data_IF_894612448205
#
_entry.id   IF_894612448205
#
_cell.length_a   1.000
_cell.length_b   1.000
_cell.length_c   1.000
_cell.angle_alpha   90.00
_cell.angle_beta   90.00
_cell.angle_gamma   90.00
#
_symmetry.space_group_name_H-M   'P 1'
#
loop_
_entity.id
_entity.type
_entity.pdbx_description
1 polymer ?
#
# COMPACT_ATOMS: atom_id res chain seq x y z
N UNK A 1 15.58 7.97 -6.71
CA UNK A 1 15.36 7.71 -8.42
C UNK A 1 14.83 7.11 -8.45
N UNK A 2 13.61 6.84 -9.76
CA UNK A 2 12.67 6.29 -10.27
C UNK A 2 13.01 5.20 -11.21
N UNK A 3 12.56 4.31 -11.81
CA UNK A 3 13.33 2.95 -12.11
C UNK A 3 12.23 2.37 -13.03
N UNK A 4 12.45 2.25 -14.14
CA UNK A 4 12.17 1.56 -15.20
C UNK A 4 12.56 0.04 -15.83
N UNK A 5 11.90 -0.82 -15.38
CA UNK A 5 12.42 -2.40 -16.25
C UNK A 5 11.59 -2.97 -17.65
N UNK A 6 12.36 -3.05 -18.78
CA UNK A 6 11.03 -3.21 -19.49
C UNK A 6 11.72 -4.81 -19.45
N UNK A 7 10.64 -5.50 -19.46
CA UNK A 7 10.33 -6.92 -19.35
C UNK A 7 9.47 -7.04 -20.62
N UNK A 8 9.75 -8.66 -21.34
CA UNK A 8 9.28 -10.05 -22.20
C UNK A 8 7.70 -9.84 -21.32
N UNK A 9 6.73 -9.23 -22.01
CA UNK A 9 5.37 -9.91 -21.31
C UNK A 9 4.45 -8.50 -21.82
N UNK A 10 2.99 -8.85 -21.55
CA UNK A 10 1.98 -7.83 -22.25
C UNK A 10 1.51 -6.80 -20.90
N UNK A 11 2.19 -7.53 -19.38
CA UNK A 11 1.21 -6.47 -18.24
C UNK A 11 2.57 -5.98 -17.55
N UNK A 12 2.20 -5.29 -17.05
CA UNK A 12 3.00 -4.22 -15.95
C UNK A 12 2.83 -4.51 -14.23
N UNK A 13 3.89 -4.23 -13.55
CA UNK A 13 4.00 -4.56 -12.08
C UNK A 13 4.80 -2.72 -11.85
N UNK A 14 3.50 -2.13 -11.20
CA UNK A 14 3.83 -0.69 -10.56
C UNK A 14 3.97 -0.70 -9.10
N UNK A 15 4.60 -0.01 -8.40
CA UNK A 15 5.06 0.55 -7.39
C UNK A 15 5.95 1.84 -6.67
N UNK A 16 4.88 2.41 -6.26
CA UNK A 16 4.78 3.81 -5.21
C UNK A 16 5.68 3.33 -3.93
N UNK A 17 6.91 3.37 -3.80
CA UNK A 17 7.14 3.25 -2.04
C UNK A 17 7.76 4.19 -1.47
N UNK A 18 7.66 4.52 -0.38
CA UNK A 18 8.33 5.32 0.86
C UNK A 18 8.41 5.05 2.30
N UNK A 19 9.38 5.19 2.74
CA UNK A 19 9.80 5.12 3.91
C UNK A 19 8.62 5.97 5.17
N UNK A 20 8.41 5.28 6.11
CA UNK A 20 7.34 5.39 6.81
C UNK A 20 7.78 4.89 8.14
N UNK A 21 7.34 5.73 9.47
CA UNK A 21 7.53 5.59 10.91
C UNK A 21 6.56 3.96 10.75
N UNK A 22 6.81 3.12 11.28
CA UNK A 22 6.44 1.78 12.19
C UNK A 22 4.57 2.32 12.66
N UNK A 23 4.16 2.62 12.25
CA UNK A 23 2.73 2.69 13.07
C UNK A 23 1.22 1.39 12.54
N UNK A 24 0.70 0.74 13.36
CA UNK A 24 -0.10 0.05 12.99
C UNK A 24 -1.99 0.21 12.46
N UNK A 25 -1.52 1.90 13.37
CA UNK A 25 -2.74 2.15 13.09
C UNK A 25 -3.33 2.47 11.07
N UNK A 26 -1.84 2.66 10.90
CA UNK A 26 -1.89 2.73 9.26
C UNK A 26 -2.41 1.66 8.41
N UNK A 27 -2.08 0.64 8.72
CA UNK A 27 -2.82 -0.72 8.59
C UNK A 27 -4.25 -0.59 8.00
N UNK A 28 -5.48 0.44 8.75
CA UNK A 28 -6.69 0.60 8.41
C UNK A 28 -6.67 1.23 7.36
N UNK A 29 -5.61 2.73 7.41
CA UNK A 29 -5.47 3.10 5.86
C UNK A 29 -5.66 2.53 5.02
N UNK A 30 -4.02 1.44 4.93
CA UNK A 30 -3.82 0.89 3.81
C UNK A 30 -4.79 -0.17 3.35
N UNK A 31 -5.82 -0.88 4.53
CA UNK A 31 -7.46 -1.38 4.11
C UNK A 31 -8.29 -0.68 3.09
N UNK A 32 -8.61 1.06 3.48
CA UNK A 32 -9.50 1.76 2.93
C UNK A 32 -8.87 1.98 1.82
N UNK A 33 -7.73 2.62 1.56
CA UNK A 33 -7.20 2.44 0.13
C UNK A 33 -7.22 1.73 -0.96
N UNK A 34 -6.77 0.21 -0.62
CA UNK A 34 -7.10 -0.86 -1.49
C UNK A 34 -8.51 -0.96 -1.75
N UNK A 35 -9.61 -1.11 -0.91
CA UNK A 35 -10.71 -1.81 -1.30
C UNK A 35 -11.65 -0.60 -1.65
N UNK A 36 -11.49 0.70 -1.14
CA UNK A 36 -12.30 1.56 -1.24
C UNK A 36 -11.82 2.35 -2.62
N UNK A 37 -10.78 2.38 -3.09
CA UNK A 37 -10.63 3.25 -4.28
C UNK A 37 -9.81 2.94 -5.16
N UNK A 38 -8.52 1.70 -4.63
CA UNK A 38 -7.84 1.65 -5.89
C UNK A 38 -8.38 -0.02 -6.66
N UNK A 39 -9.01 -0.90 -5.79
CA UNK A 39 -9.62 -1.76 -6.22
C UNK A 39 -11.14 -1.98 -7.31
N UNK A 40 -11.86 -0.29 -7.15
CA UNK A 40 -12.59 0.21 -8.43
C UNK A 40 -12.00 0.51 -9.79
N UNK A 41 -10.92 1.54 -8.78
CA UNK A 41 -10.58 2.77 -10.15
C UNK A 41 -9.22 1.69 -10.81
N UNK A 42 -8.62 0.88 -10.48
CA UNK A 42 -7.48 0.34 -11.02
C UNK A 42 -7.59 -0.84 -11.45
N UNK A 43 -8.08 -1.78 -10.64
CA UNK A 43 -8.30 -3.40 -10.96
C UNK A 43 -9.74 -3.44 -11.76
N UNK A 44 -11.10 -3.29 -11.56
CA UNK A 44 -12.76 -2.99 -12.23
C UNK A 44 -12.60 -2.40 -13.27
N UNK A 45 -12.13 -0.78 -13.22
CA UNK A 45 -12.61 0.01 -14.28
C UNK A 45 -11.03 -0.15 -15.42
N UNK A 46 -9.75 -0.44 -14.54
CA UNK A 46 -8.54 -0.10 -15.05
C UNK A 46 -7.65 -1.19 -15.74
N UNK A 47 -8.82 -2.51 -15.22
CA UNK A 47 -8.45 -4.02 -15.97
C UNK A 47 -6.96 -4.83 -15.07
N UNK A 48 -6.38 -4.57 -14.02
CA UNK A 48 -5.42 -4.66 -13.47
C UNK A 48 -5.58 -6.47 -12.77
N UNK A 49 -5.02 -7.09 -12.85
CA UNK A 49 -5.34 -8.72 -12.00
C UNK A 49 -5.38 -8.13 -10.74
N UNK A 50 -4.76 -7.47 -9.84
CA UNK A 50 -4.93 -6.55 -8.28
C UNK A 50 -3.83 -5.98 -8.30
N UNK A 51 -4.67 -4.98 -7.09
CA UNK A 51 -3.79 -3.60 -6.58
C UNK A 51 -3.70 -3.62 -5.25
N UNK A 52 -3.45 -3.01 -4.48
CA UNK A 52 -3.35 -2.25 -2.79
C UNK A 52 -2.44 -1.22 -2.61
N UNK A 53 -2.35 -0.97 -0.87
CA UNK A 53 -1.72 -0.26 -0.43
C UNK A 53 -1.18 -1.43 0.88
N UNK A 54 -0.08 -1.13 1.29
CA UNK A 54 0.39 -1.97 2.37
C UNK A 54 1.41 -1.01 3.24
N UNK A 55 1.11 -1.13 4.19
CA UNK A 55 1.86 -0.83 5.61
C UNK A 55 2.65 -1.86 5.83
N UNK A 56 4.00 -1.38 6.25
CA UNK A 56 5.15 -2.43 6.84
C UNK A 56 5.86 -1.79 7.92
N UNK A 57 6.48 -2.47 8.00
CA UNK A 57 7.95 -2.04 8.98
C UNK A 57 8.42 -1.34 8.45
N UNK A 58 8.60 0.34 8.53
CA UNK A 58 9.94 1.30 7.95
C UNK A 58 9.01 1.81 6.75
N UNK A 59 8.07 0.89 6.11
CA UNK A 59 7.87 1.20 4.52
C UNK A 59 6.41 1.17 4.01
N UNK A 60 5.99 2.09 3.23
CA UNK A 60 4.53 2.05 2.61
C UNK A 60 4.82 1.89 1.40
N UNK A 61 4.02 1.33 0.62
CA UNK A 61 3.66 1.25 -0.80
C UNK A 61 2.46 0.85 -1.26
N UNK A 62 2.08 2.04 -2.57
CA UNK A 62 0.92 0.98 -3.77
C UNK A 62 1.45 -0.16 -4.30
N UNK A 63 0.95 -0.64 -4.77
CA UNK A 63 0.99 -1.40 -6.23
C UNK A 63 0.28 -1.73 -7.14
N UNK A 64 0.30 -1.76 -8.46
CA UNK A 64 -0.25 -2.71 -9.25
C UNK A 64 0.36 -4.70 -9.45
N UNK A 65 -0.76 -5.00 -10.28
CA UNK A 65 -0.30 -6.41 -10.37
C UNK A 65 -1.35 -6.60 -11.82
N UNK A 66 -0.07 -7.48 -13.07
CA UNK A 66 -0.31 -7.36 -14.16
C UNK A 66 -1.55 -6.24 -14.55
N UNK A 67 -1.09 -4.85 -14.39
CA UNK A 67 -1.89 -4.01 -15.10
C UNK A 67 -1.48 -3.68 -16.41
N UNK A 68 -2.86 -3.13 -17.36
CA UNK A 68 -2.37 -3.21 -18.86
C UNK A 68 -1.79 -1.77 -18.55
N UNK A 69 -1.42 -0.94 -17.66
CA UNK A 69 -1.45 0.41 -17.69
C UNK A 69 -0.69 0.70 -16.82
N UNK A 70 0.32 2.03 -16.82
CA UNK A 70 1.34 2.39 -15.62
C UNK A 70 1.34 3.99 -15.57
N UNK A 71 1.02 4.57 -16.95
CA UNK A 71 0.81 6.08 -16.34
C UNK A 71 -0.69 6.62 -15.21
N UNK A 72 -1.65 5.63 -16.20
CA UNK A 72 -2.64 5.78 -15.44
C UNK A 72 -2.64 5.39 -13.98
N UNK A 73 -2.22 4.49 -13.63
CA UNK A 73 -1.80 4.07 -12.56
C UNK A 73 -1.51 5.17 -11.68
N UNK A 74 -0.21 5.16 -12.06
CA UNK A 74 0.27 6.17 -10.69
C UNK A 74 -0.36 7.67 -11.00
N UNK A 75 -1.30 7.82 -12.22
CA UNK A 75 -2.08 9.08 -12.12
C UNK A 75 -3.03 8.75 -11.24
N UNK A 76 -3.57 7.50 -10.85
CA UNK A 76 -4.70 7.11 -9.69
C UNK A 76 -4.39 6.86 -8.47
N UNK A 77 -2.78 6.48 -8.34
CA UNK A 77 -1.93 6.36 -7.36
C UNK A 77 -1.94 7.57 -6.55
N UNK A 78 -1.74 9.09 -7.56
CA UNK A 78 -1.63 10.42 -7.04
C UNK A 78 -3.17 11.06 -6.59
N UNK A 79 -4.15 10.76 -6.92
CA UNK A 79 -5.21 11.28 -6.63
C UNK A 79 -6.07 10.53 -5.21
N UNK A 80 -5.91 9.32 -4.46
CA UNK A 80 -5.88 8.52 -3.76
C UNK A 80 -6.18 9.58 -2.34
N UNK A 81 -5.01 9.85 -1.93
CA UNK A 81 -5.29 10.96 -0.67
C UNK A 81 -6.43 11.82 -0.57
N UNK A 82 -6.44 12.59 -1.86
CA UNK A 82 -7.31 13.73 -1.83
C UNK A 82 -9.05 12.72 -1.65
N UNK A 83 -9.56 11.41 -2.41
CA UNK A 83 -10.27 11.00 -2.46
C UNK A 83 -11.01 10.26 -0.75
N UNK A 84 -9.66 9.72 -0.27
CA UNK A 84 -10.12 9.27 1.11
C UNK A 84 -10.04 10.44 1.98
N UNK A 85 -9.66 11.43 2.01
CA UNK A 85 -9.38 12.47 2.66
C UNK A 85 -11.08 13.19 2.91
N UNK A 86 -11.72 12.98 1.24
CA UNK A 86 -12.97 13.48 0.87
C UNK A 86 -14.18 13.17 1.38
N UNK A 87 -14.05 11.48 1.90
CA UNK A 87 -14.60 10.18 1.97
C UNK A 87 -15.44 10.70 3.20
N UNK A 88 -16.61 10.67 3.64
CA UNK A 88 -17.43 10.42 4.69
C UNK A 88 -17.28 8.90 4.96
N UNK A 89 -17.10 8.33 6.59
CA UNK A 89 -16.83 7.15 6.94
C UNK A 89 -18.39 6.84 8.13
N UNK A 90 -19.22 6.23 7.63
CA UNK A 90 -19.50 5.57 9.04
C UNK A 90 -19.30 4.85 9.81
N UNK A 91 -19.90 4.66 11.08
CA UNK A 91 -19.07 4.05 12.42
C UNK A 91 -19.16 2.21 11.68
N UNK A 92 -19.88 2.07 10.80
CA UNK A 92 -20.20 0.55 10.37
C UNK A 92 -18.70 0.33 9.29
N UNK A 93 -18.29 1.50 8.56
CA UNK A 93 -17.62 1.47 7.73
C UNK A 93 -16.14 1.01 8.54
N UNK A 94 -16.31 1.83 9.71
CA UNK A 94 -14.61 2.24 10.10
C UNK A 94 -14.33 1.11 10.88
N UNK A 95 -15.76 0.08 11.64
CA UNK A 95 -15.49 -0.92 12.42
C UNK A 95 -15.19 -2.06 11.17
N UNK A 96 -15.95 -2.33 10.24
CA UNK A 96 -15.61 -2.75 8.82
C UNK A 96 -13.97 -3.47 8.65
N UNK A 97 -13.03 -1.86 8.35
CA UNK A 97 -12.07 -1.96 8.27
C UNK A 97 -11.13 -2.05 9.48
N UNK A 98 -11.44 -1.67 10.26
CA UNK A 98 -10.31 -1.88 11.72
C UNK A 98 -11.01 -3.42 11.83
N UNK A 99 -11.71 -4.12 11.77
CA UNK A 99 -12.15 -5.62 11.84
C UNK A 99 -11.36 -6.14 10.88
N UNK A 100 -11.06 -5.98 9.75
CA UNK A 100 -10.29 -6.60 8.60
C UNK A 100 -8.89 -6.55 8.97
N UNK A 101 -8.39 -4.94 9.28
CA UNK A 101 -7.25 -5.12 9.57
C UNK A 101 -6.82 -5.45 10.72
N UNK A 102 -7.17 -6.24 12.00
CA UNK A 102 -7.06 -6.92 13.09
C UNK A 102 -7.37 -8.26 12.72
N UNK A 103 -7.83 -8.37 11.83
CA UNK A 103 -7.89 -10.28 11.27
C UNK A 103 -6.49 -10.82 10.58
N UNK A 104 -5.75 -9.47 10.10
CA UNK A 104 -4.47 -9.93 9.54
C UNK A 104 -3.55 -10.22 10.64
N UNK A 105 -3.78 -9.51 11.68
CA UNK A 105 -2.81 -9.33 12.73
C UNK A 105 -2.97 -10.71 13.77
N UNK A 106 -4.23 -11.49 13.56
CA UNK A 106 -4.67 -12.58 14.47
C UNK A 106 -4.82 -14.02 13.20
N UNK A 107 -4.01 -13.72 12.20
CA UNK A 107 -4.15 -14.85 11.20
C UNK A 107 -3.11 -15.94 12.24
N UNK A 108 -4.16 -17.51 12.09
CA UNK A 108 -3.41 -18.53 12.75
C UNK A 108 -2.03 -18.52 11.82
N UNK A 109 -1.07 -19.46 12.50
CA UNK A 109 0.29 -19.12 12.08
C UNK A 109 0.58 -20.90 12.58
N UNK A 110 0.93 -21.60 11.12
CA UNK A 110 1.86 -22.86 11.43
C UNK A 110 2.77 -22.91 12.46
N UNK A 111 3.19 -23.98 12.68
CA UNK A 111 4.19 -23.66 14.03
C UNK A 111 5.56 -23.05 13.30
N UNK A 112 5.78 -23.36 12.44
CA UNK A 112 7.27 -23.13 11.51
C UNK A 112 6.99 -21.31 11.12
N UNK A 113 5.99 -21.19 11.40
CA UNK A 113 5.50 -19.24 10.49
C UNK A 113 5.32 -19.30 11.96
N UNK A 114 4.98 -19.70 13.28
CA UNK A 114 5.39 -18.73 14.49
C UNK A 114 6.60 -18.75 15.09
N UNK A 115 7.65 -19.70 15.07
CA UNK A 115 8.94 -19.78 15.08
C UNK A 115 9.38 -18.79 14.44
N UNK A 116 9.34 -18.27 12.89
CA UNK A 116 9.96 -17.28 12.56
C UNK A 116 9.18 -15.82 12.80
N UNK A 117 8.06 -15.75 13.28
CA UNK A 117 7.56 -14.40 14.09
C UNK A 117 8.37 -13.94 15.04
N UNK A 118 8.34 -15.31 16.00
CA UNK A 118 9.45 -14.71 17.57
C UNK A 118 10.74 -14.82 17.24
N UNK A 119 11.48 -15.50 16.01
CA UNK A 119 12.83 -15.08 15.82
C UNK A 119 12.99 -13.21 15.49
N UNK A 120 12.23 -13.24 14.40
CA UNK A 120 11.72 -11.92 13.73
C UNK A 120 11.90 -10.60 15.33
N UNK A 121 10.72 -11.15 16.49
CA UNK A 121 10.68 -10.32 17.06
C UNK A 121 11.70 -9.76 17.88
N UNK A 122 12.23 -10.74 18.33
CA UNK A 122 13.71 -10.89 19.09
C UNK A 122 14.63 -10.33 17.94
N UNK A 123 15.06 -10.54 17.02
CA UNK A 123 15.86 -9.74 16.34
C UNK A 123 16.14 -8.46 15.82
N UNK A 124 14.55 -7.65 15.84
CA UNK A 124 13.70 -6.63 15.79
C UNK A 124 13.77 -5.79 16.76
N UNK A 125 13.60 -6.29 17.91
CA UNK A 125 13.50 -5.91 19.86
C UNK A 125 12.24 -5.62 19.32
N UNK A 126 11.36 -6.31 19.08
CA UNK A 126 9.52 -6.29 19.02
C UNK A 126 9.21 -6.78 20.68
N UNK A 127 8.71 -6.17 21.34
CA UNK A 127 8.31 -6.46 22.79
C UNK A 127 6.46 -7.02 22.61
N UNK A 128 6.18 -7.45 23.67
CA UNK A 128 4.72 -8.09 23.60
C UNK A 128 4.06 -6.60 23.91
N UNK A 129 4.67 -5.67 24.78
CA UNK A 129 3.78 -4.34 24.81
C UNK A 129 3.69 -3.46 23.62
N UNK A 130 4.90 -3.51 22.86
CA UNK A 130 4.58 -3.11 21.51
C UNK A 130 3.80 -3.70 20.81
N UNK A 131 3.44 -4.78 20.66
CA UNK A 131 2.24 -5.42 20.35
C UNK A 131 1.12 -5.13 20.60
N UNK A 132 0.80 -4.96 21.93
CA UNK A 132 -0.26 -4.49 22.69
C UNK A 132 -0.70 -3.58 22.39
N UNK A 133 0.48 -2.36 22.44
CA UNK A 133 0.15 -0.90 21.85
C UNK A 133 -0.08 -0.64 20.21
N UNK A 134 0.45 -1.60 19.53
CA UNK A 134 -0.07 -1.57 18.13
C UNK A 134 -1.45 -1.96 17.55
N UNK A 135 -2.03 -2.83 18.86
CA UNK A 135 -3.37 -3.48 18.45
C UNK A 135 -4.01 -2.66 19.02
N UNK A 136 -4.02 -1.66 19.99
CA UNK A 136 -4.83 -0.40 20.50
C UNK A 136 -4.64 0.09 19.66
N UNK A 137 -3.85 0.64 19.07
CA UNK A 137 -3.42 1.51 18.35
C UNK A 137 -4.39 1.59 16.83
N UNK A 138 -4.11 0.27 16.42
CA UNK A 138 -5.35 0.08 15.65
C UNK A 138 -6.72 0.01 15.62
N UNK A 139 -7.26 -0.40 16.77
CA UNK A 139 -9.07 -0.20 17.36
C UNK A 139 -8.98 1.21 17.57
N UNK A 140 -8.46 2.20 17.91
CA UNK A 140 -8.72 3.40 18.14
C UNK A 140 -8.51 4.44 17.11
N UNK A 141 -8.78 3.71 15.80
CA UNK A 141 -8.73 4.77 14.52
C UNK A 141 -10.49 4.68 14.50
N UNK A 142 -10.24 6.34 14.09
CA UNK A 142 -11.54 6.99 13.76
C UNK A 142 -11.61 7.34 12.46
N UNK A 143 -12.68 8.50 12.27
CA UNK A 143 -12.83 9.03 10.61
C UNK A 143 -11.74 10.24 10.89
N UNK A 144 -11.77 10.32 12.05
CA UNK A 144 -10.38 12.18 11.80
C UNK A 144 -9.26 11.59 11.50
N UNK A 145 -8.75 10.81 12.39
CA UNK A 145 -7.37 9.60 12.22
C UNK A 145 -7.42 9.74 10.67
N UNK A 146 -7.85 8.76 10.14
CA UNK A 146 -8.10 8.35 8.52
C UNK A 146 -8.30 9.89 7.89
N UNK A 147 -8.81 11.28 8.24
CA UNK A 147 -8.26 11.87 7.03
C UNK A 147 -6.71 12.61 7.19
N UNK A 148 -6.73 12.52 9.02
CA UNK A 148 -5.52 13.41 8.96
C UNK A 148 -4.51 12.48 8.30
N UNK A 149 -4.65 10.92 8.14
CA UNK A 149 -2.97 10.37 7.57
C UNK A 149 -3.31 9.65 6.25
N UNK A 150 -4.41 10.92 5.56
CA UNK A 150 -5.09 10.53 4.19
C UNK A 150 -4.23 12.19 3.76
N UNK A 151 -4.01 12.93 4.52
CA UNK A 151 -3.00 14.23 4.02
C UNK A 151 -1.86 14.09 4.11
N UNK A 152 -1.91 13.44 5.24
CA UNK A 152 -0.02 12.92 5.98
C UNK A 152 0.52 11.84 4.34
N UNK A 153 -0.51 11.09 3.90
CA UNK A 153 -0.22 10.15 3.12
C UNK A 153 0.03 10.67 1.59
N UNK A 154 -0.67 11.60 0.86
CA UNK A 154 -0.08 12.67 0.12
C UNK A 154 1.21 13.15 -0.04
N UNK A 155 1.66 13.90 1.12
CA UNK A 155 2.97 14.32 1.53
C UNK A 155 3.59 13.59 1.42
N UNK A 156 4.14 12.19 1.86
CA UNK A 156 4.69 10.72 1.43
C UNK A 156 5.34 10.45 0.41
N UNK A 157 3.88 10.50 -0.11
CA UNK A 157 3.76 10.00 -1.38
C UNK A 157 4.84 10.59 -2.67
N UNK A 158 4.45 11.66 -2.44
CA UNK A 158 5.34 13.07 -3.32
C UNK A 158 7.01 12.77 -3.06
N UNK A 159 7.37 12.17 -2.35
CA UNK A 159 8.99 11.87 -1.82
C UNK A 159 9.29 10.34 -2.38
N UNK A 160 7.99 9.58 -2.72
CA UNK A 160 8.12 7.81 -2.50
C UNK A 160 9.52 7.64 -4.38
N UNK A 161 9.61 6.75 -4.02
CA UNK A 161 10.06 6.26 -5.40
C UNK A 161 9.38 5.25 -6.37
N UNK A 162 9.00 5.48 -7.36
CA UNK A 162 8.83 4.70 -8.62
C UNK A 162 9.42 3.77 -8.89
N UNK A 163 8.48 2.13 -9.15
CA UNK A 163 9.80 1.16 -9.98
C UNK A 163 8.85 0.45 -10.79
N UNK A 164 8.63 0.13 -12.15
CA UNK A 164 7.93 -0.33 -12.95
C UNK A 164 8.78 -1.61 -13.65
N UNK A 165 8.26 -3.02 -13.22
CA UNK A 165 8.60 -4.08 -14.51
C UNK A 165 7.57 -4.28 -15.57
N UNK A 166 7.44 -3.89 -16.66
CA UNK A 166 6.44 -3.43 -17.88
C UNK A 166 7.11 -3.74 -19.29
N UNK A 167 5.77 -3.63 -20.09
CA UNK A 167 6.26 -4.24 -21.48
C UNK A 167 6.89 -2.65 -21.57
N UNK A 168 7.97 -3.25 -23.33
CA UNK A 168 8.76 -1.96 -23.64
C UNK A 168 7.82 -1.03 -23.99
N UNK A 169 6.56 -0.61 -24.46
CA UNK A 169 5.31 0.06 -25.20
C UNK A 169 5.11 1.10 -23.78
N UNK A 170 4.54 0.17 -22.61
CA UNK A 170 4.30 1.01 -21.71
C UNK A 170 5.02 1.90 -21.06
N UNK A 171 6.47 1.13 -20.75
CA UNK A 171 7.50 2.02 -20.20
C UNK A 171 8.12 2.69 -21.20
N UNK A 172 7.85 3.20 -22.25
CA UNK A 172 8.37 3.99 -23.21
C UNK A 172 7.20 5.08 -23.08
N UNK A 173 6.05 4.96 -23.06
CA UNK A 173 4.93 6.15 -23.16
C UNK A 173 4.97 6.28 -21.95
N UNK A 174 5.39 5.65 -21.10
CA UNK A 174 5.77 6.56 -19.39
C UNK A 174 6.86 6.89 -18.68
N UNK A 175 7.89 7.17 -20.06
CA UNK A 175 9.27 7.32 -19.19
C UNK A 175 9.82 8.22 -18.52
N UNK A 176 8.76 9.01 -19.12
CA UNK A 176 8.97 11.00 -18.33
C UNK A 176 8.82 10.54 -16.69
N UNK A 177 8.12 9.79 -16.48
CA UNK A 177 7.84 9.28 -14.81
C UNK A 177 9.47 8.84 -14.05
N UNK A 178 10.18 7.88 -15.11
CA UNK A 178 11.34 7.69 -14.62
C UNK A 178 13.03 7.94 -14.73
N UNK A 179 13.83 7.82 -14.15
CA UNK A 179 15.10 8.59 -14.18
C UNK A 179 16.17 7.17 -15.08
N UNK A 180 15.95 6.22 -14.74
CA UNK A 180 16.31 5.28 -15.36
C UNK A 180 15.34 4.08 -15.90
N UNK A 181 15.64 3.75 -17.70
CA UNK A 181 15.11 2.64 -17.90
C UNK A 181 16.06 1.20 -18.68
N UNK A 182 16.30 0.46 -18.03
CA UNK A 182 16.81 -1.13 -18.06
C UNK A 182 16.27 -2.06 -18.89
N UNK A 183 16.71 -2.64 -19.98
CA UNK A 183 15.93 -3.80 -20.27
C UNK A 183 16.38 -5.08 -19.74
N UNK A 184 15.67 -6.30 -19.15
CA UNK A 184 15.88 -6.92 -18.17
C UNK A 184 15.78 -8.37 -19.43
#
# INVERSE_FOLDING_TARGET
>A
MNEAFVIDGGVNYDVLVWPMERRSDRKVLARVMSYEYLWHSIREVGGAYGTGMLSSDGVEYLYTYRDPHVKESYDTFAKGPAELAAREYTEKDLNDFIVGAAAKLDTPRKPRAEARETDRRYFCGITDEMVSADRKALCAVDAALLKEQAAELGAAMANGVRVVFGSKDAVEAAKDLFDTVETL
#
